data_IF_106005695426
#
_entry.id   IF_106005695426
#
_cell.length_a   1.000
_cell.length_b   1.000
_cell.length_c   1.000
_cell.angle_alpha   90.00
_cell.angle_beta   90.00
_cell.angle_gamma   90.00
#
_symmetry.space_group_name_H-M   'P 1'
#
loop_
_entity.id
_entity.type
_entity.pdbx_description
1 polymer ?
#
# COMPACT_ATOMS: atom_id res chain seq x y z
N UNK A 1 -5.44 13.03 4.00
CA UNK A 1 -5.94 12.29 4.67
C UNK A 1 -6.58 12.41 5.63
N UNK A 2 -6.89 13.35 6.48
CA UNK A 2 -7.61 14.01 6.86
C UNK A 2 -9.17 13.75 6.84
N UNK A 3 -9.82 14.27 4.89
CA UNK A 3 -11.05 13.54 5.22
C UNK A 3 -11.32 12.49 5.19
N UNK A 4 -10.66 11.86 4.69
CA UNK A 4 -10.87 9.77 4.60
C UNK A 4 -11.43 9.67 6.76
N UNK A 5 -9.98 10.20 7.28
CA UNK A 5 -10.19 9.78 9.05
C UNK A 5 -11.44 10.40 9.60
N UNK A 6 -12.07 11.65 9.03
CA UNK A 6 -12.72 12.38 9.59
C UNK A 6 -14.52 12.02 9.59
N UNK A 7 -14.44 11.16 7.64
CA UNK A 7 -15.61 10.57 7.62
C UNK A 7 -15.89 9.27 8.02
N UNK A 8 -14.56 8.50 8.63
CA UNK A 8 -14.58 6.79 8.57
C UNK A 8 -14.61 7.22 10.39
N UNK A 9 -14.16 7.95 10.98
CA UNK A 9 -13.90 7.87 13.19
C UNK A 9 -14.84 9.00 12.99
N UNK A 10 -15.00 9.92 12.47
CA UNK A 10 -15.80 11.43 13.46
C UNK A 10 -17.03 11.28 13.16
N UNK A 11 -18.00 10.79 11.31
CA UNK A 11 -18.61 10.70 11.30
C UNK A 11 -18.91 12.03 10.60
N UNK A 12 -18.86 12.52 8.81
CA UNK A 12 -19.32 13.67 8.24
C UNK A 12 -20.29 13.85 8.36
N UNK A 13 -21.06 15.04 9.26
CA UNK A 13 -22.30 15.43 9.08
C UNK A 13 -23.08 15.51 7.80
N UNK A 14 -22.71 15.81 6.98
CA UNK A 14 -22.82 16.22 5.11
C UNK A 14 -22.73 14.58 4.84
N UNK A 15 -22.49 13.48 5.08
CA UNK A 15 -22.20 12.72 4.34
C UNK A 15 -23.23 11.43 5.24
N UNK A 16 -24.41 11.65 4.92
CA UNK A 16 -25.68 10.07 5.55
C UNK A 16 -25.50 8.80 5.14
N UNK A 17 -26.41 7.96 6.64
CA UNK A 17 -26.13 6.56 6.18
C UNK A 17 -26.84 6.38 5.11
N UNK A 18 -26.31 5.29 4.22
CA UNK A 18 -26.29 4.84 3.07
C UNK A 18 -27.76 4.49 2.30
N UNK A 19 -28.48 4.53 2.87
CA UNK A 19 -29.79 4.36 2.92
C UNK A 19 -31.04 5.36 2.80
N UNK A 20 -30.53 6.75 3.71
CA UNK A 20 -30.92 8.41 3.36
C UNK A 20 -30.60 9.24 3.20
N UNK A 21 -30.89 9.90 1.56
CA UNK A 21 -30.59 11.28 1.51
C UNK A 21 -30.53 12.26 2.66
N UNK A 22 -29.59 13.19 2.94
CA UNK A 22 -29.81 13.87 4.36
C UNK A 22 -30.55 15.34 3.16
N UNK A 23 -31.83 15.11 3.94
CA UNK A 23 -32.60 16.77 3.24
C UNK A 23 -31.23 17.57 3.84
N UNK A 24 -31.00 18.46 3.54
CA UNK A 24 -29.77 19.37 2.78
C UNK A 24 -29.80 20.09 4.66
N UNK A 25 -29.36 19.58 6.06
CA UNK A 25 -28.85 21.22 6.90
C UNK A 25 -27.91 21.74 6.00
N UNK A 26 -27.76 22.79 5.66
CA UNK A 26 -26.69 23.91 5.19
C UNK A 26 -25.44 23.89 5.95
N UNK A 27 -25.28 22.71 6.72
CA UNK A 27 -24.32 23.22 7.29
C UNK A 27 -23.20 22.77 6.23
N UNK A 28 -22.03 23.11 5.49
CA UNK A 28 -20.90 22.54 5.14
C UNK A 28 -19.69 22.22 6.00
N UNK A 29 -19.24 21.10 5.50
CA UNK A 29 -18.03 20.19 5.89
C UNK A 29 -16.94 21.03 5.83
N UNK A 30 -16.60 21.13 7.05
CA UNK A 30 -15.24 22.30 6.67
C UNK A 30 -13.98 21.45 6.47
N UNK A 31 -13.65 19.93 5.71
CA UNK A 31 -13.06 19.46 5.02
C UNK A 31 -13.60 19.09 3.87
N UNK A 32 -12.85 20.01 2.90
CA UNK A 32 -13.23 20.39 1.28
C UNK A 32 -13.53 19.26 0.69
N UNK A 33 -12.48 18.31 0.81
CA UNK A 33 -12.39 16.86 0.17
C UNK A 33 -13.47 15.99 0.90
N UNK A 34 -14.18 15.99 1.81
CA UNK A 34 -15.27 15.53 2.04
C UNK A 34 -16.62 15.06 0.88
N UNK A 35 -16.73 16.41 0.34
CA UNK A 35 -17.43 16.14 -0.86
C UNK A 35 -17.18 15.60 -2.16
N UNK A 36 -16.13 15.35 -2.45
CA UNK A 36 -14.96 14.55 -3.57
C UNK A 36 -14.81 13.11 -2.87
N UNK A 37 -14.66 12.97 -1.72
CA UNK A 37 -15.18 11.24 -1.40
C UNK A 37 -16.12 10.76 -1.46
N UNK A 38 -17.36 11.76 -0.97
CA UNK A 38 -18.77 10.93 -0.59
C UNK A 38 -19.44 10.07 -1.79
N UNK A 39 -19.09 9.78 -3.00
CA UNK A 39 -19.56 9.21 -4.22
C UNK A 39 -19.01 8.06 -3.62
N UNK A 40 -17.27 7.96 -3.54
CA UNK A 40 -16.75 7.10 -3.40
C UNK A 40 -16.86 6.19 -2.12
N UNK A 41 -17.22 6.67 -0.92
CA UNK A 41 -17.46 6.50 0.19
C UNK A 41 -18.98 5.44 0.07
N UNK A 42 -20.42 6.12 -0.27
CA UNK A 42 -21.31 5.18 -0.68
C UNK A 42 -21.20 4.49 -1.46
N UNK A 43 -21.01 4.32 -2.72
CA UNK A 43 -20.75 3.01 -3.77
C UNK A 43 -19.45 1.96 -3.01
N UNK A 44 -18.50 2.43 -2.21
CA UNK A 44 -17.69 1.15 -1.68
C UNK A 44 -19.19 0.82 -0.75
N UNK A 45 -19.75 1.29 -0.22
CA UNK A 45 -20.96 0.87 1.13
C UNK A 45 -21.51 -0.19 0.50
N UNK A 46 -22.03 0.21 -0.64
CA UNK A 46 -23.21 -0.76 -1.46
C UNK A 46 -22.69 -1.31 -2.43
N UNK A 47 -21.67 -1.75 -2.67
CA UNK A 47 -21.33 -2.33 -4.08
C UNK A 47 -21.09 -3.81 -3.84
N UNK A 48 -21.06 -5.22 -4.58
CA UNK A 48 -21.05 -6.07 -3.89
C UNK A 48 -19.51 -6.92 -4.24
N UNK A 49 -18.95 -6.17 -5.63
CA UNK A 49 -17.74 -6.33 -5.90
C UNK A 49 -16.62 -5.25 -5.52
N UNK A 50 -16.83 -5.81 -4.02
CA UNK A 50 -15.26 -5.55 -3.51
C UNK A 50 -13.82 -6.21 -3.69
N UNK A 51 -13.34 -6.27 -5.00
CA UNK A 51 -11.73 -6.64 -5.64
C UNK A 51 -12.07 -8.23 -5.41
N UNK A 52 -11.30 -8.94 -6.45
CA UNK A 52 -10.55 -8.65 -7.71
C UNK A 52 -10.96 -8.78 -9.01
N UNK A 53 -11.16 -8.26 -9.81
CA UNK A 53 -11.84 -7.49 -10.76
C UNK A 53 -13.08 -6.85 -10.75
N UNK A 54 -12.68 -5.72 -9.60
CA UNK A 54 -14.04 -4.73 -9.18
C UNK A 54 -14.01 -3.73 -9.79
N UNK A 55 -14.62 -3.29 -9.78
CA UNK A 55 -15.51 -1.96 -10.42
C UNK A 55 -14.53 -0.44 -9.91
N UNK A 56 -14.64 0.31 -11.30
CA UNK A 56 -13.27 1.45 -10.99
C UNK A 56 -13.05 2.29 -10.04
N UNK A 57 -14.40 2.67 -9.24
CA UNK A 57 -15.08 3.31 -7.88
C UNK A 57 -14.49 2.59 -6.70
N UNK A 58 -14.64 1.28 -6.40
CA UNK A 58 -14.30 0.33 -5.70
C UNK A 58 -12.42 -0.04 -5.61
N UNK A 59 -12.05 0.06 -7.01
CA UNK A 59 -10.93 -0.06 -6.99
C UNK A 59 -9.83 1.54 -6.42
N UNK A 60 -10.51 3.07 -6.97
CA UNK A 60 -9.92 3.86 -6.62
C UNK A 60 -9.86 4.06 -4.96
N UNK A 61 -11.44 3.51 -4.33
CA UNK A 61 -11.61 3.32 -2.89
C UNK A 61 -10.25 2.75 -2.01
N UNK A 62 -9.96 1.40 -2.71
CA UNK A 62 -9.12 0.73 -2.23
C UNK A 62 -8.12 1.25 -2.02
N UNK A 63 -6.93 1.97 -3.00
CA UNK A 63 -5.79 2.47 -3.49
C UNK A 63 -5.95 3.61 -2.35
N UNK A 64 -6.60 4.37 -1.88
CA UNK A 64 -6.76 5.18 -0.88
C UNK A 64 -6.74 4.67 0.80
N UNK A 65 -7.59 3.11 0.50
CA UNK A 65 -7.31 2.38 2.12
C UNK A 65 -6.38 2.12 1.98
N UNK A 66 -5.16 1.68 1.06
CA UNK A 66 -4.42 1.34 0.93
C UNK A 66 -3.07 1.78 1.46
N UNK A 67 -3.24 3.50 0.96
CA UNK A 67 -2.40 4.20 1.00
C UNK A 67 -2.43 5.02 2.39
N UNK A 68 -3.32 5.11 3.22
CA UNK A 68 -3.57 4.93 4.22
C UNK A 68 -3.33 4.31 5.54
N UNK A 69 -3.30 3.17 5.17
CA UNK A 69 -2.33 2.06 5.86
C UNK A 69 -0.91 2.23 5.85
N UNK A 70 -0.28 2.59 4.76
CA UNK A 70 1.21 2.89 4.87
C UNK A 70 1.69 4.01 6.19
N UNK A 71 0.92 5.06 6.03
CA UNK A 71 0.71 6.24 6.98
C UNK A 71 0.25 6.36 8.22
N UNK A 72 -0.39 5.17 8.60
CA UNK A 72 -1.24 4.78 9.58
C UNK A 72 -0.47 3.64 10.87
N UNK A 73 -0.22 4.40 12.16
CA UNK A 73 0.66 4.21 13.25
C UNK A 73 -0.27 3.24 14.11
N UNK A 74 -1.36 3.52 14.15
CA UNK A 74 -2.41 2.66 15.10
C UNK A 74 -3.12 2.13 14.44
N UNK A 75 -3.42 0.54 13.79
CA UNK A 75 -3.63 -0.06 12.56
C UNK A 75 -4.69 -0.46 13.77
N UNK A 76 -4.80 -1.17 14.90
CA UNK A 76 -5.11 -1.75 15.93
C UNK A 76 -6.81 -0.78 16.08
N UNK A 77 -6.39 0.65 16.31
CA UNK A 77 -7.50 1.44 17.00
C UNK A 77 -8.04 1.73 15.66
N UNK A 78 -7.79 2.17 14.41
CA UNK A 78 -8.37 2.87 13.09
C UNK A 78 -9.64 2.26 13.02
N UNK A 79 -10.31 3.49 12.67
CA UNK A 79 -11.62 3.20 11.89
C UNK A 79 -11.89 3.20 10.90
N UNK A 80 -10.94 3.34 10.42
CA UNK A 80 -11.07 3.24 8.39
C UNK A 80 -10.96 1.92 8.17
N UNK A 81 -11.50 1.34 7.31
CA UNK A 81 -11.95 0.44 6.62
C UNK A 81 -10.81 -0.32 6.00
N UNK A 82 -10.54 -1.79 6.42
CA UNK A 82 -9.36 -2.24 5.54
C UNK A 82 -7.70 -1.92 5.81
N UNK A 83 -7.30 -1.12 6.97
CA UNK A 83 -6.83 -0.10 7.46
C UNK A 83 -5.43 -1.48 8.33
N UNK A 84 -6.20 -2.31 8.78
CA UNK A 84 -5.43 -3.01 9.55
C UNK A 84 -4.92 -4.53 8.35
N UNK A 85 -6.40 -4.88 7.53
CA UNK A 85 -5.91 -6.03 6.56
C UNK A 85 -4.73 -5.45 5.08
N UNK A 86 -4.29 -4.02 5.48
CA UNK A 86 -3.49 -3.68 4.23
C UNK A 86 -2.47 -3.58 4.98
N UNK A 87 -1.86 -3.25 6.72
CA UNK A 87 -0.95 -2.77 7.28
C UNK A 87 -0.45 -4.84 7.80
N UNK A 88 -1.39 -5.49 7.64
CA UNK A 88 -0.92 -6.87 7.97
C UNK A 88 -0.11 -7.87 6.89
N UNK A 89 -0.49 -7.59 5.21
CA UNK A 89 -0.63 -7.77 4.12
C UNK A 89 0.87 -6.83 3.89
N UNK A 90 1.28 -5.68 3.79
CA UNK A 90 2.71 -4.95 3.91
C UNK A 90 3.74 -5.74 4.80
N UNK A 91 2.98 -5.94 5.96
CA UNK A 91 4.07 -6.87 6.89
C UNK A 91 4.43 -8.02 6.32
N UNK A 92 3.44 -8.64 5.71
CA UNK A 92 3.68 -10.15 5.20
C UNK A 92 4.12 -9.98 4.02
N UNK A 93 4.49 -8.79 2.97
CA UNK A 93 5.17 -8.83 1.97
C UNK A 93 6.50 -8.36 2.63
N UNK A 94 6.67 -7.44 3.21
CA UNK A 94 7.86 -7.12 3.53
C UNK A 94 8.81 -8.42 4.23
N UNK A 95 8.33 -9.11 5.28
CA UNK A 95 9.02 -10.49 5.61
C UNK A 95 9.45 -11.58 4.12
N UNK A 96 8.59 -11.54 2.99
CA UNK A 96 9.00 -12.43 2.05
C UNK A 96 9.74 -11.78 1.47
N UNK A 97 9.77 -10.34 1.14
CA UNK A 97 11.01 -10.39 0.24
C UNK A 97 12.27 -9.78 0.99
N UNK A 98 12.08 -9.78 2.56
CA UNK A 98 13.47 -9.70 3.63
C UNK A 98 14.38 -11.17 2.79
N UNK A 99 12.92 -12.34 3.02
CA UNK A 99 13.62 -13.70 2.82
C UNK A 99 14.45 -13.95 1.72
N UNK A 100 13.36 -13.37 0.88
CA UNK A 100 14.47 -13.47 -0.65
C UNK A 100 15.46 -12.57 -0.82
N UNK A 101 15.87 -11.04 -0.21
CA UNK A 101 17.22 -10.69 -0.23
C UNK A 101 17.99 -11.43 0.63
N UNK A 102 17.66 -11.99 1.79
CA UNK A 102 18.62 -13.02 2.29
C UNK A 102 19.05 -14.09 1.51
N UNK A 103 18.53 -14.90 0.75
CA UNK A 103 18.88 -15.67 -0.09
C UNK A 103 19.95 -15.19 -0.86
N UNK A 104 19.18 -14.27 -2.12
CA UNK A 104 20.39 -13.66 -2.99
C UNK A 104 21.22 -13.12 -2.34
N UNK A 105 21.40 -12.67 -1.25
CA UNK A 105 22.98 -12.23 -0.46
C UNK A 105 24.04 -13.42 -0.22
N UNK A 106 23.05 -14.52 0.20
CA UNK A 106 23.85 -15.39 0.40
C UNK A 106 24.50 -16.25 -0.85
N UNK A 107 23.61 -16.28 -1.89
CA UNK A 107 24.18 -16.33 -3.65
C UNK A 107 25.24 -15.97 -3.90
N UNK A 108 24.94 -14.38 -3.53
CA UNK A 108 26.41 -13.36 -4.17
C UNK A 108 27.52 -13.83 -3.44
N UNK A 109 27.18 -14.05 -2.16
CA UNK A 109 28.63 -14.46 -1.00
C UNK A 109 29.32 -15.87 -1.47
N UNK A 110 28.53 -16.84 -1.75
CA UNK A 110 29.22 -17.94 -2.33
C UNK A 110 29.49 -18.03 -3.38
N UNK A 111 29.23 -17.23 -4.52
CA UNK A 111 29.77 -16.94 -6.00
C UNK A 111 31.23 -16.49 -5.40
N UNK A 112 31.12 -15.44 -4.99
CA UNK A 112 32.25 -14.85 -4.88
C UNK A 112 33.60 -15.51 -4.43
N UNK A 113 32.92 -16.19 -3.22
CA UNK A 113 33.79 -17.01 -2.64
C UNK A 113 34.71 -18.01 -3.31
N UNK A 114 33.82 -19.03 -4.35
CA UNK A 114 34.20 -19.56 -5.42
C UNK A 114 34.75 -19.75 -6.25
N UNK A 115 35.17 -18.07 -6.59
CA UNK A 115 35.83 -17.18 -7.42
C UNK A 115 37.49 -16.70 -6.79
N UNK A 116 37.77 -17.11 -5.68
CA UNK A 116 38.56 -16.89 -4.97
C UNK A 116 39.54 -15.46 -5.76
N UNK A 117 40.92 -15.61 -5.02
CA UNK A 117 41.65 -14.41 -5.42
C UNK A 117 41.99 -14.85 -7.38
N UNK A 118 42.06 -16.09 -7.87
CA UNK A 118 42.07 -16.19 -9.32
C UNK A 118 41.75 -15.80 -10.27
N UNK A 119 41.71 -14.30 -10.43
CA UNK A 119 41.38 -13.67 -12.01
C UNK A 119 41.66 -12.40 -12.35
N UNK A 120 43.61 -12.06 -11.72
CA UNK A 120 43.91 -10.94 -11.85
C UNK A 120 45.88 -11.74 -12.65
N UNK A 121 46.14 -12.68 -12.17
CA UNK A 121 47.31 -13.41 -12.16
C UNK A 121 47.01 -14.15 -13.38
N UNK A 122 47.18 -13.61 -14.68
CA UNK A 122 48.24 -14.35 -15.68
C UNK A 122 47.30 -13.82 -17.18
N UNK A 123 47.76 -12.61 -17.68
CA UNK A 123 48.33 -12.40 -19.27
C UNK A 123 49.89 -12.02 -19.17
N UNK A 124 50.74 -12.40 -18.66
CA UNK A 124 51.92 -12.97 -18.82
C UNK A 124 52.24 -13.88 -20.25
N UNK A 125 51.87 -13.51 -21.42
CA UNK A 125 52.17 -14.33 -22.79
C UNK A 125 53.51 -13.21 -23.02
N UNK A 126 54.49 -14.78 -22.58
CA UNK A 126 56.20 -14.53 -22.54
C UNK A 126 55.68 -14.75 -24.56
N UNK A 127 56.31 -14.05 -25.59
CA UNK A 127 57.03 -14.02 -26.62
C UNK A 127 58.46 -13.87 -26.35
N UNK A 128 59.18 -14.91 -26.14
CA UNK A 128 59.97 -14.78 -26.57
C UNK A 128 60.27 -14.75 -28.48
N UNK A 129 61.32 -13.78 -28.73
CA UNK A 129 62.03 -14.01 -30.19
C UNK A 129 63.58 -13.37 -30.25
N UNK A 130 63.91 -14.54 -31.05
CA UNK A 130 65.22 -13.60 -31.11
C UNK A 130 65.24 -12.40 -32.39
#
# INVERSE_FOLDING_TARGET
MEALLHICKDGCRTIGPCDKALKGSQVACNFPACKGLETLVRHFSNCKTRVPGGCIHCKRMWQLLELHSRMCDEPDFCKVPLCRHFKEKMKQQTKKDEAKWRLLVSKVIAAKNSLGPFSLAQRSIAIATP
#
